data_IF_248730139163
#
_entry.id   IF_248730139163
#
_cell.length_a   1.000
_cell.length_b   1.000
_cell.length_c   1.000
_cell.angle_alpha   90.00
_cell.angle_beta   90.00
_cell.angle_gamma   90.00
#
_symmetry.space_group_name_H-M   'P 1'
#
loop_
_entity.id
_entity.type
_entity.pdbx_description
1 polymer ?
#
# COMPACT_ATOMS: atom_id res chain seq x y z
N UNK A 1 9.54 -10.49 -3.39
CA UNK A 1 8.90 -10.02 -4.70
C UNK A 1 9.07 -8.58 -4.69
N UNK A 2 9.75 -7.85 -5.77
CA UNK A 2 9.62 -6.13 -5.90
C UNK A 2 8.40 -6.21 -6.67
N UNK A 3 8.04 -4.71 -6.51
CA UNK A 3 6.27 -4.37 -6.31
C UNK A 3 6.63 -2.71 -7.07
N UNK A 4 5.94 -2.51 -7.62
CA UNK A 4 5.59 -0.82 -7.86
C UNK A 4 5.93 0.11 -6.47
N UNK A 5 6.40 1.22 -6.95
CA UNK A 5 6.93 2.22 -5.70
C UNK A 5 7.91 1.70 -5.03
N UNK A 6 9.10 1.12 -5.73
CA UNK A 6 10.49 0.21 -4.60
C UNK A 6 9.99 -0.19 -3.10
N UNK A 7 9.00 -1.35 -3.26
CA UNK A 7 8.52 -1.76 -2.63
C UNK A 7 9.24 -2.95 -2.17
N UNK A 8 9.30 -4.25 -1.51
CA UNK A 8 9.26 -5.17 -1.38
C UNK A 8 8.43 -6.46 -1.20
N UNK A 9 7.56 -7.49 -0.97
CA UNK A 9 7.15 -8.20 0.09
C UNK A 9 7.63 -9.74 -0.09
N UNK A 10 7.91 -10.10 0.92
CA UNK A 10 8.04 -11.69 1.44
C UNK A 10 6.55 -12.54 1.08
N UNK A 11 7.01 -13.92 0.64
CA UNK A 11 5.81 -14.57 0.49
C UNK A 11 6.18 -15.61 1.15
N UNK A 12 5.36 -16.37 1.85
CA UNK A 12 5.80 -18.03 2.45
C UNK A 12 5.87 -18.99 1.59
N UNK A 13 7.16 -19.89 1.60
CA UNK A 13 7.02 -20.87 0.90
C UNK A 13 5.77 -21.87 0.42
N UNK A 14 5.62 -22.21 1.89
CA UNK A 14 4.37 -22.83 1.81
C UNK A 14 3.11 -22.24 2.44
N UNK A 15 1.52 -22.45 2.01
CA UNK A 15 0.30 -22.53 2.61
C UNK A 15 0.44 -22.59 3.84
N UNK A 16 -0.22 -21.94 4.84
CA UNK A 16 -0.44 -22.01 6.39
C UNK A 16 -1.86 -22.60 6.65
N UNK A 17 -2.13 -23.49 7.96
CA UNK A 17 -3.36 -24.17 8.12
C UNK A 17 -4.58 -23.98 7.91
N UNK A 18 -4.49 -22.56 7.05
CA UNK A 18 -6.16 -22.10 6.41
C UNK A 18 -5.94 -22.20 5.12
N UNK A 19 -4.65 -23.16 4.32
CA UNK A 19 -4.94 -23.37 2.44
C UNK A 19 -4.10 -21.54 2.07
N UNK A 20 -3.43 -20.94 2.71
CA UNK A 20 -3.50 -19.08 2.26
C UNK A 20 -1.52 -19.04 2.48
N UNK A 21 -1.33 -18.05 1.41
CA UNK A 21 0.27 -18.26 1.62
C UNK A 21 -0.02 -16.80 2.73
N UNK A 22 1.72 -16.39 3.87
CA UNK A 22 1.73 -15.44 4.54
C UNK A 22 2.34 -14.53 3.54
N UNK A 23 2.37 -13.53 4.16
CA UNK A 23 2.64 -11.81 3.53
C UNK A 23 3.20 -11.19 4.43
N UNK A 24 4.79 -10.27 4.30
CA UNK A 24 5.60 -9.59 4.83
C UNK A 24 5.70 -8.67 4.11
N UNK A 25 5.90 -7.27 4.50
CA UNK A 25 6.56 -6.44 3.89
C UNK A 25 6.90 -4.97 5.05
N UNK A 26 7.99 -4.71 4.52
CA UNK A 26 8.78 -3.53 5.49
C UNK A 26 8.50 -2.10 4.75
N UNK A 27 7.80 -1.14 5.11
CA UNK A 27 7.41 0.28 4.88
C UNK A 27 7.53 1.54 5.62
N UNK A 28 8.78 2.07 5.82
CA UNK A 28 9.04 3.20 6.33
C UNK A 28 8.91 2.55 7.62
N UNK A 29 10.16 1.36 8.00
CA UNK A 29 10.16 0.47 9.22
C UNK A 29 8.92 -0.02 9.78
N UNK A 30 7.74 0.55 9.42
CA UNK A 30 6.85 -0.31 9.88
C UNK A 30 6.72 -1.46 9.24
N UNK A 31 6.46 -3.08 9.89
CA UNK A 31 6.35 -4.09 9.12
C UNK A 31 4.76 -4.73 9.17
N UNK A 32 4.30 -5.12 8.31
CA UNK A 32 3.21 -5.07 7.68
C UNK A 32 2.81 -6.85 7.08
N UNK A 33 2.02 -7.01 7.79
CA UNK A 33 1.25 -9.05 7.50
C UNK A 33 0.15 -8.40 6.67
N UNK A 34 0.12 -10.27 6.24
CA UNK A 34 -1.10 -10.71 5.55
C UNK A 34 -1.00 -11.55 5.17
N UNK A 35 -2.51 -12.09 4.71
CA UNK A 35 -2.44 -13.84 4.13
C UNK A 35 -3.15 -13.66 2.66
N UNK A 36 -2.60 -14.49 1.53
CA UNK A 36 -3.34 -14.45 0.17
C UNK A 36 -3.60 -15.65 0.09
N UNK A 37 -4.08 -16.01 -0.99
CA UNK A 37 -5.04 -17.04 -1.67
C UNK A 37 -4.02 -17.12 -3.15
N UNK A 38 -3.16 -16.43 -3.32
CA UNK A 38 -1.73 -16.57 -4.50
C UNK A 38 -0.74 -16.40 -4.07
N UNK A 39 0.37 -16.97 -4.34
CA UNK A 39 1.96 -17.15 -3.94
C UNK A 39 2.72 -16.43 -4.36
N UNK A 40 1.84 -15.23 -5.52
CA UNK A 40 3.14 -14.60 -6.21
C UNK A 40 3.21 -13.21 -5.62
N UNK A 41 2.85 -12.66 -3.61
CA UNK A 41 2.78 -11.21 -3.45
C UNK A 41 1.89 -10.97 -3.51
N UNK A 42 0.67 -10.67 -4.66
CA UNK A 42 -0.54 -10.17 -4.22
C UNK A 42 -1.26 -10.08 -3.24
N UNK A 43 -2.03 -9.39 -2.88
CA UNK A 43 -2.96 -9.54 -1.62
C UNK A 43 -2.73 -8.40 -0.81
N UNK A 44 -3.60 -8.27 0.90
CA UNK A 44 -3.58 -7.19 1.33
C UNK A 44 -2.60 -7.49 2.46
N UNK A 45 -2.07 -6.38 2.83
CA UNK A 45 -0.84 -6.55 4.05
C UNK A 45 -1.87 -5.19 5.20
N UNK A 46 -1.38 -5.24 6.20
CA UNK A 46 -2.23 -4.68 7.20
C UNK A 46 -0.73 -4.14 8.30
N UNK A 47 -1.19 -3.08 9.07
CA UNK A 47 -0.04 -2.82 10.39
C UNK A 47 -0.20 -1.42 10.58
N UNK A 48 -0.09 -1.53 11.99
CA UNK A 48 -0.38 -0.19 13.09
C UNK A 48 0.97 0.63 13.20
N UNK A 49 1.06 1.79 12.93
CA UNK A 49 2.14 2.59 13.39
C UNK A 49 2.43 3.05 15.17
N UNK A 50 3.24 3.88 15.73
CA UNK A 50 3.25 3.52 17.05
C UNK A 50 2.24 5.32 17.38
N UNK A 51 1.52 6.12 16.82
CA UNK A 51 0.69 6.95 16.51
C UNK A 51 -0.64 6.05 16.83
N UNK A 52 -0.70 4.53 16.89
CA UNK A 52 -1.83 3.81 16.50
C UNK A 52 -2.73 4.16 14.94
N UNK A 53 -1.91 5.02 13.51
CA UNK A 53 -2.51 5.23 12.87
C UNK A 53 -2.15 3.59 11.81
N UNK A 54 -3.77 3.65 11.47
CA UNK A 54 -3.61 1.93 10.14
C UNK A 54 -3.62 2.02 9.21
N UNK A 55 -2.40 1.10 8.97
CA UNK A 55 -1.22 1.05 7.65
C UNK A 55 -2.17 -0.01 6.65
N UNK A 56 -2.46 0.10 5.68
CA UNK A 56 -3.09 -1.20 4.50
C UNK A 56 -2.18 -0.90 3.11
N UNK A 57 -1.34 -1.86 2.68
CA UNK A 57 -0.99 -2.35 1.33
C UNK A 57 -1.59 -3.00 0.76
N UNK A 58 -2.08 -2.85 -0.35
CA UNK A 58 -3.00 -3.60 -1.25
C UNK A 58 -2.17 -3.74 -2.64
N UNK A 59 -1.42 -4.99 -2.94
CA UNK A 59 -0.88 -5.31 -4.31
C UNK A 59 -1.95 -6.46 -5.39
N UNK A 60 -1.98 -5.30 -6.36
CA UNK A 60 -2.86 -6.39 -7.84
C UNK A 60 -2.62 -7.64 -7.88
N UNK A 61 -3.40 -8.02 -8.47
CA UNK A 61 -3.16 -9.73 -8.74
C UNK A 61 -2.07 -9.71 -9.81
N UNK A 62 -1.81 -8.85 -10.62
CA UNK A 62 -0.84 -8.90 -11.74
C UNK A 62 0.64 -8.04 -11.30
N UNK A 63 0.41 -7.59 -10.37
CA UNK A 63 1.43 -7.06 -9.74
C UNK A 63 2.08 -5.68 -9.97
N UNK A 64 1.02 -5.36 -10.72
CA UNK A 64 0.87 -4.04 -11.65
C UNK A 64 1.03 -2.69 -10.71
N UNK A 65 0.39 -3.05 -9.74
CA UNK A 65 -0.31 -1.92 -9.16
C UNK A 65 -0.05 -1.84 -7.47
N UNK A 66 0.18 -1.08 -6.99
CA UNK A 66 0.22 -0.84 -5.58
C UNK A 66 -0.38 0.18 -4.39
N UNK A 67 -1.35 -0.38 -3.89
CA UNK A 67 -1.94 1.15 -3.12
C UNK A 67 -1.42 0.99 -1.97
N UNK A 68 -1.03 2.30 -1.16
CA UNK A 68 -0.36 2.20 0.04
C UNK A 68 -1.59 3.28 0.82
N UNK A 69 -2.39 2.85 1.60
CA UNK A 69 -3.02 3.66 2.77
C UNK A 69 -2.93 4.08 4.21
N UNK A 70 -2.79 4.93 4.78
CA UNK A 70 -2.61 5.56 5.72
C UNK A 70 -4.01 6.05 6.48
N UNK A 71 -4.80 5.20 7.47
CA UNK A 71 -6.30 5.90 8.55
C UNK A 71 -5.76 6.30 9.58
N UNK A 72 -6.42 7.17 9.86
CA UNK A 72 -6.76 7.17 11.37
C UNK A 72 -6.46 5.91 12.19
N UNK A 73 -6.90 5.98 13.57
CA UNK A 73 -7.40 5.01 14.75
C UNK A 73 -8.24 4.24 14.34
N UNK A 74 -9.23 4.78 13.22
CA UNK A 74 -10.62 4.11 13.32
C UNK A 74 -10.42 3.31 12.28
N UNK A 75 -9.30 3.43 11.28
CA UNK A 75 -8.91 2.38 10.35
C UNK A 75 -10.05 2.61 9.40
N UNK A 76 -11.09 3.82 9.04
CA UNK A 76 -11.82 4.21 7.99
C UNK A 76 -11.61 5.54 7.79
N UNK A 77 -11.12 6.59 8.41
CA UNK A 77 -11.07 8.00 7.90
C UNK A 77 -9.41 7.88 6.94
N UNK A 78 -9.34 8.18 5.97
CA UNK A 78 -8.08 8.15 5.29
C UNK A 78 -7.34 9.70 5.64
N UNK A 79 -6.23 9.16 5.94
CA UNK A 79 -5.53 10.45 6.02
C UNK A 79 -4.22 10.88 4.51
N UNK A 80 -3.53 9.46 4.30
CA UNK A 80 -3.37 9.99 2.88
C UNK A 80 -3.37 8.47 2.06
N UNK A 81 -3.25 8.17 0.77
CA UNK A 81 -2.93 7.70 0.07
C UNK A 81 -2.18 7.48 -1.11
N UNK A 82 -1.45 6.43 -1.32
CA UNK A 82 -0.21 6.70 -2.34
C UNK A 82 -0.42 5.15 -3.51
N UNK A 83 -0.90 5.64 -4.77
CA UNK A 83 -1.26 4.31 -5.79
C UNK A 83 0.18 4.73 -6.54
N UNK A 84 0.94 3.56 -7.03
CA UNK A 84 1.92 3.30 -7.66
C UNK A 84 1.89 2.36 -8.89
N UNK A 85 1.58 2.62 -10.16
CA UNK A 85 1.81 1.81 -10.98
C UNK A 85 2.86 1.45 -11.52
N UNK A 86 3.10 -0.20 -12.72
CA UNK A 86 4.25 -0.75 -13.03
C UNK A 86 5.27 0.26 -14.08
N UNK A 87 4.28 1.22 -14.39
CA UNK A 87 5.44 2.33 -15.69
C UNK A 87 5.81 3.47 -14.58
N UNK A 88 6.26 3.29 -13.09
CA UNK A 88 6.97 3.95 -11.80
C UNK A 88 5.61 5.38 -11.71
N UNK A 89 4.37 5.68 -12.65
CA UNK A 89 4.02 6.67 -12.49
C UNK A 89 2.70 6.19 -11.06
N UNK A 90 2.93 7.58 -10.34
CA UNK A 90 2.67 7.75 -8.94
C UNK A 90 1.18 8.73 -9.39
N UNK A 91 0.22 8.47 -7.78
CA UNK A 91 -0.81 9.44 -7.74
C UNK A 91 -0.44 9.40 -5.70
N UNK A 92 0.00 10.64 -5.13
CA UNK A 92 -0.77 10.84 -3.65
C UNK A 92 -1.42 11.54 -3.48
N UNK A 93 -2.24 11.41 -2.37
CA UNK A 93 -3.75 12.02 -2.17
C UNK A 93 -3.57 11.84 -0.91
N UNK A 94 -4.04 13.33 -0.17
CA UNK A 94 -4.04 13.51 1.47
C UNK A 94 -5.33 14.07 2.12
N UNK A 95 -5.54 13.93 2.51
CA UNK A 95 -7.23 14.20 3.03
C UNK A 95 -7.42 14.73 4.44
N UNK A 96 -8.24 15.70 4.44
CA UNK A 96 -8.97 16.52 5.44
C UNK A 96 -9.48 15.83 6.84
N UNK A 97 -9.88 16.10 8.01
CA UNK A 97 -10.69 15.22 8.83
C UNK A 97 -12.05 14.96 8.54
N UNK A 98 -12.62 15.32 7.72
CA UNK A 98 -13.84 14.91 7.20
C UNK A 98 -13.70 13.74 6.10
N UNK A 99 -12.32 12.75 5.41
CA UNK A 99 -12.25 12.23 4.68
C UNK A 99 -11.81 12.70 3.12
N UNK A 100 -11.89 14.06 2.61
CA UNK A 100 -12.28 14.98 1.48
C UNK A 100 -10.65 15.27 1.03
N UNK A 101 -10.80 14.86 -0.11
CA UNK A 101 -9.29 15.33 -0.45
C UNK A 101 -8.91 16.48 -0.57
N UNK A 102 -7.89 17.09 -0.11
CA UNK A 102 -6.93 18.08 0.12
C UNK A 102 -5.63 18.58 -0.50
N UNK A 103 -5.36 17.54 -0.72
CA UNK A 103 -3.82 17.47 -1.59
C UNK A 103 -4.11 16.31 -2.49
N UNK A 104 -3.46 16.75 -4.23
CA UNK A 104 -3.38 15.41 -4.88
C UNK A 104 -1.86 15.47 -5.77
N UNK A 105 -1.16 15.03 -5.93
CA UNK A 105 0.21 14.79 -6.57
C UNK A 105 -0.07 14.03 -7.16
N UNK A 106 0.14 13.82 -8.70
CA UNK A 106 0.29 12.88 -9.61
C UNK A 106 1.60 13.25 -10.27
N UNK A 107 2.36 12.52 -9.99
CA UNK A 107 3.79 11.75 -10.83
C UNK A 107 3.86 11.16 -12.28
N UNK A 108 3.65 11.57 -13.09
CA UNK A 108 4.09 11.11 -14.56
C UNK A 108 5.22 9.78 -14.36
N UNK A 109 5.53 9.02 -15.01
CA UNK A 109 6.46 8.11 -15.44
C UNK A 109 8.03 9.02 -16.15
N UNK A 110 7.61 10.23 -16.94
CA UNK A 110 8.58 11.21 -17.23
C UNK A 110 9.18 11.53 -15.81
N UNK A 111 8.47 11.58 -14.60
CA UNK A 111 9.01 12.60 -13.27
C UNK A 111 8.14 14.10 -13.69
N UNK A 112 7.67 14.33 -14.19
CA UNK A 112 6.73 15.18 -14.60
C UNK A 112 5.43 15.21 -13.58
N UNK A 113 5.47 16.27 -12.62
CA UNK A 113 4.41 16.54 -11.88
C UNK A 113 3.04 17.23 -12.06
N UNK A 114 1.73 17.25 -11.14
CA UNK A 114 0.39 17.98 -11.34
C UNK A 114 0.52 18.16 -10.37
N UNK A 115 0.21 19.29 -9.72
CA UNK A 115 -0.19 19.25 -8.12
C UNK A 115 -1.35 20.10 -7.94
N UNK A 116 -2.01 19.52 -6.83
CA UNK A 116 -3.32 20.14 -6.46
C UNK A 116 -3.62 20.64 -5.07
N UNK A 117 -3.64 21.96 -4.89
CA UNK A 117 -3.41 22.11 -2.99
C UNK A 117 -4.06 23.38 -2.78
#
# INVERSE_FOLDING_TARGET
VDLPGEMNVLVSKEKNKDGKYDLIATVDKLELKGTSDKNNGSGVLEGVKADKSKVKLTISDDLGQTTLEVFKEDGKTLVSKKVTSKDKSSTEEKFNEKGEVSEKIITRADGTRLEYT
#
